data_IF_299391966553
#
_entry.id   IF_299391966553
#
_cell.length_a   1.000
_cell.length_b   1.000
_cell.length_c   1.000
_cell.angle_alpha   90.00
_cell.angle_beta   90.00
_cell.angle_gamma   90.00
#
_symmetry.space_group_name_H-M   'P 1'
#
loop_
_entity.id
_entity.type
_entity.pdbx_description
1 polymer ?
#
# COMPACT_ATOMS: atom_id res chain seq x y z
N UNK A 1 -17.15 -33.99 -22.66
CA UNK A 1 -17.21 -33.87 -21.10
C UNK A 1 -16.12 -33.00 -20.41
N UNK A 2 -15.16 -32.86 -21.09
CA UNK A 2 -13.99 -32.10 -21.49
C UNK A 2 -14.02 -30.67 -21.29
N UNK A 3 -15.11 -30.01 -21.93
CA UNK A 3 -15.10 -28.45 -22.30
C UNK A 3 -15.42 -27.45 -21.06
N UNK A 4 -16.15 -28.25 -20.07
CA UNK A 4 -16.92 -27.32 -19.20
C UNK A 4 -16.26 -27.05 -17.82
N UNK A 5 -14.91 -27.72 -18.19
CA UNK A 5 -13.74 -27.58 -16.81
C UNK A 5 -12.88 -26.76 -17.12
N UNK A 6 -12.66 -25.95 -18.37
CA UNK A 6 -12.01 -25.01 -18.43
C UNK A 6 -12.46 -23.42 -18.00
N UNK A 7 -13.84 -23.48 -18.60
CA UNK A 7 -14.81 -22.25 -18.04
C UNK A 7 -14.35 -21.38 -16.82
N UNK A 8 -14.63 -22.87 -15.70
CA UNK A 8 -14.60 -22.45 -14.24
C UNK A 8 -13.16 -22.43 -13.83
N UNK A 9 -12.08 -22.72 -14.17
CA UNK A 9 -10.72 -22.02 -14.10
C UNK A 9 -10.46 -21.25 -14.57
N UNK A 10 -11.08 -20.22 -15.93
CA UNK A 10 -10.84 -18.85 -16.14
C UNK A 10 -11.81 -17.59 -15.55
N UNK A 11 -13.01 -18.07 -14.76
CA UNK A 11 -13.75 -17.37 -13.75
C UNK A 11 -13.01 -17.04 -12.70
N UNK A 12 -11.78 -17.46 -12.23
CA UNK A 12 -10.95 -17.61 -10.95
C UNK A 12 -9.65 -16.99 -11.13
N UNK A 13 -9.43 -16.55 -12.35
CA UNK A 13 -8.35 -16.39 -12.83
C UNK A 13 -8.46 -14.50 -13.66
N UNK A 14 -9.90 -14.39 -13.77
CA UNK A 14 -9.79 -12.95 -14.22
C UNK A 14 -9.27 -12.52 -13.06
N UNK A 15 -8.56 -11.56 -13.01
CA UNK A 15 -7.80 -10.26 -12.27
C UNK A 15 -9.45 -9.54 -12.57
N UNK A 16 -9.91 -9.34 -11.26
CA UNK A 16 -11.04 -8.78 -10.80
C UNK A 16 -10.85 -7.11 -11.32
N UNK A 17 -11.31 -7.01 -12.71
CA UNK A 17 -10.97 -5.71 -13.60
C UNK A 17 -11.50 -4.63 -12.22
N UNK A 18 -10.16 -3.64 -11.70
CA UNK A 18 -10.79 -2.75 -11.27
C UNK A 18 -11.18 -2.03 -11.37
N UNK A 19 -12.57 -1.72 -10.74
CA UNK A 19 -13.77 -1.17 -11.08
C UNK A 19 -13.55 0.74 -11.00
N UNK A 20 -14.14 1.39 -11.79
CA UNK A 20 -14.38 2.47 -11.62
C UNK A 20 -15.07 2.59 -9.62
N UNK A 21 -14.53 3.81 -9.41
CA UNK A 21 -15.23 4.92 -8.63
C UNK A 21 -14.41 4.26 -7.04
N UNK A 22 -13.04 4.28 -7.05
CA UNK A 22 -11.73 4.44 -6.37
C UNK A 22 -11.85 6.09 -5.87
N UNK A 23 -11.42 6.67 -4.85
CA UNK A 23 -11.20 8.12 -4.52
C UNK A 23 -9.66 8.24 -4.92
N UNK A 24 -8.95 7.23 -4.26
CA UNK A 24 -7.42 6.99 -4.49
C UNK A 24 -6.85 5.37 -4.73
N UNK A 25 -6.15 6.09 -5.91
CA UNK A 25 -4.53 5.14 -6.10
C UNK A 25 -3.60 5.05 -5.43
N UNK A 26 -3.16 4.19 -4.41
CA UNK A 26 -1.84 4.28 -3.67
C UNK A 26 -0.81 3.29 -4.20
N UNK A 27 -0.18 4.23 -4.48
CA UNK A 27 0.88 3.43 -4.96
C UNK A 27 2.40 2.95 -3.29
N UNK A 28 2.52 1.60 -3.19
CA UNK A 28 3.60 1.34 -1.94
C UNK A 28 5.03 1.24 -2.42
N UNK A 29 5.78 2.12 -1.45
CA UNK A 29 7.02 2.23 -2.09
C UNK A 29 8.04 0.57 -2.66
N UNK A 30 9.14 1.09 -2.70
CA UNK A 30 10.17 -0.25 -3.29
C UNK A 30 11.29 0.72 -3.33
N UNK A 31 11.90 1.35 -4.34
CA UNK A 31 13.38 1.86 -4.00
C UNK A 31 13.75 3.00 -4.85
N UNK A 32 14.22 3.47 -4.79
CA UNK A 32 14.73 4.92 -6.01
C UNK A 32 16.23 5.09 -5.98
N UNK A 33 16.77 5.33 -7.25
CA UNK A 33 18.60 5.30 -7.43
C UNK A 33 18.78 6.41 -7.60
N UNK A 34 19.30 7.38 -7.10
CA UNK A 34 19.75 8.80 -7.35
C UNK A 34 18.89 9.47 -8.15
N UNK A 35 17.24 9.30 -7.77
CA UNK A 35 16.03 10.19 -7.85
C UNK A 35 15.14 9.40 -9.22
N UNK A 36 15.46 8.40 -9.65
CA UNK A 36 15.10 7.69 -10.40
C UNK A 36 14.10 5.95 -10.16
N UNK A 37 13.34 6.09 -10.17
CA UNK A 37 12.69 5.06 -9.87
C UNK A 37 13.52 3.31 -10.24
N UNK A 38 13.23 2.64 -9.07
CA UNK A 38 13.85 1.61 -9.23
C UNK A 38 13.04 0.92 -10.08
N UNK A 39 13.62 -0.34 -10.95
CA UNK A 39 12.29 -1.29 -11.88
C UNK A 39 11.48 -1.88 -10.87
N UNK A 40 11.30 -1.90 -9.97
CA UNK A 40 10.05 -2.21 -9.13
C UNK A 40 9.16 -1.26 -8.88
N UNK A 41 9.75 0.25 -8.46
CA UNK A 41 8.69 0.83 -8.55
C UNK A 41 8.32 1.71 -9.74
N UNK A 42 9.28 1.73 -10.69
CA UNK A 42 8.77 1.80 -11.90
C UNK A 42 7.37 1.27 -12.16
N UNK A 43 7.65 -0.29 -12.82
CA UNK A 43 6.32 -0.88 -12.76
C UNK A 43 5.04 -0.67 -12.36
N UNK A 44 5.21 -0.45 -10.78
CA UNK A 44 3.91 0.03 -10.27
C UNK A 44 3.57 1.31 -10.12
N UNK A 45 4.12 2.52 -10.85
CA UNK A 45 4.36 3.63 -10.95
C UNK A 45 3.57 3.77 -12.32
N UNK A 46 4.01 2.90 -13.30
CA UNK A 46 3.30 2.94 -14.74
C UNK A 46 1.86 2.25 -14.64
N UNK A 47 1.45 1.28 -13.85
CA UNK A 47 0.25 0.95 -13.15
C UNK A 47 -0.93 1.70 -12.73
N UNK A 48 0.26 2.21 -12.06
CA UNK A 48 -0.55 3.80 -11.20
C UNK A 48 -1.29 5.06 -12.25
N UNK A 49 -0.11 5.07 -13.18
CA UNK A 49 -0.53 5.89 -14.39
C UNK A 49 -1.29 5.36 -15.25
N UNK A 50 -1.97 4.43 -15.57
CA UNK A 50 -2.73 3.68 -16.65
C UNK A 50 -3.90 3.34 -15.87
N UNK A 51 -4.42 3.02 -14.44
CA UNK A 51 -5.18 3.04 -13.67
C UNK A 51 -5.74 4.48 -13.59
N UNK A 52 -5.04 5.18 -13.31
CA UNK A 52 -5.60 7.09 -13.38
C UNK A 52 -5.58 7.76 -14.61
N UNK A 53 -5.08 7.28 -16.06
CA UNK A 53 -5.81 7.39 -17.12
C UNK A 53 -6.80 7.10 -17.69
N UNK A 54 -7.68 5.35 -17.31
CA UNK A 54 -8.58 4.96 -17.37
C UNK A 54 -9.47 5.42 -16.67
N UNK A 55 -9.18 6.47 -15.53
CA UNK A 55 -10.48 6.70 -14.68
C UNK A 55 -11.01 6.09 -13.68
N UNK A 56 -10.00 5.09 -13.13
CA UNK A 56 -10.24 4.38 -11.88
C UNK A 56 -10.68 5.23 -10.47
N UNK A 57 -9.30 5.93 -10.68
CA UNK A 57 -9.41 6.88 -9.44
C UNK A 57 -9.05 8.27 -9.38
N UNK A 58 -9.58 9.72 -8.69
CA UNK A 58 -9.20 11.23 -9.65
C UNK A 58 -7.79 11.12 -8.55
N UNK A 59 -7.22 10.88 -7.94
CA UNK A 59 -6.22 10.89 -7.11
C UNK A 59 -4.91 9.71 -7.10
N UNK A 60 -4.02 10.16 -7.00
CA UNK A 60 -2.82 8.82 -6.69
C UNK A 60 -2.04 9.57 -5.54
N UNK A 61 -1.52 8.74 -4.55
CA UNK A 61 -0.52 8.85 -3.47
C UNK A 61 0.47 7.88 -3.74
N UNK A 62 1.83 8.27 -3.26
CA UNK A 62 2.86 7.46 -3.69
C UNK A 62 3.38 7.60 -2.58
N UNK A 63 3.74 6.38 -1.52
CA UNK A 63 4.12 6.35 -0.54
C UNK A 63 5.80 5.67 -0.14
N UNK A 64 6.91 6.29 0.20
CA UNK A 64 8.15 5.64 0.91
C UNK A 64 8.77 6.98 1.04
N UNK A 65 9.65 6.69 2.24
CA UNK A 65 11.35 7.28 2.52
C UNK A 65 12.31 7.33 1.61
N UNK A 66 13.04 7.71 2.90
CA UNK A 66 14.30 7.32 2.02
C UNK A 66 15.08 6.61 2.98
N UNK A 67 16.02 5.77 2.43
CA UNK A 67 17.11 4.99 2.49
C UNK A 67 18.46 5.71 3.23
N UNK A 68 19.02 4.97 4.12
CA UNK A 68 20.20 5.60 4.51
C UNK A 68 21.40 6.03 3.10
N UNK A 69 21.21 7.22 3.49
CA UNK A 69 22.82 8.33 2.71
C UNK A 69 21.73 8.48 1.34
N UNK A 70 20.12 8.83 0.82
CA UNK A 70 19.84 8.87 -0.13
C UNK A 70 18.96 10.36 0.05
N UNK A 71 19.26 10.97 -1.36
CA UNK A 71 18.83 12.44 -1.30
C UNK A 71 17.25 12.39 -1.55
N UNK A 72 16.90 12.01 -1.87
CA UNK A 72 15.48 11.85 -2.36
C UNK A 72 14.63 10.83 -1.65
N UNK A 73 13.31 10.85 -1.36
CA UNK A 73 12.54 9.50 -1.02
C UNK A 73 11.82 9.08 -2.27
N UNK A 74 11.13 7.96 -1.91
CA UNK A 74 10.47 6.78 -2.82
C UNK A 74 9.06 7.98 -3.55
N UNK A 75 8.59 8.53 -2.84
CA UNK A 75 6.85 9.14 -2.68
C UNK A 75 7.71 10.53 -3.60
N UNK A 76 8.36 11.00 -2.93
CA UNK A 76 9.08 12.25 -4.28
C UNK A 76 9.19 11.84 -5.30
N UNK A 77 10.10 10.70 -5.89
CA UNK A 77 10.89 9.95 -6.96
C UNK A 77 9.59 9.93 -7.69
N UNK A 78 8.29 9.21 -7.44
CA UNK A 78 7.39 8.68 -7.97
C UNK A 78 6.18 9.99 -8.20
N UNK A 79 6.15 10.98 -7.52
CA UNK A 79 5.37 11.97 -7.91
C UNK A 79 5.62 12.68 -9.16
N UNK A 80 7.32 13.13 -9.06
CA UNK A 80 7.98 13.36 -10.06
C UNK A 80 7.68 12.59 -11.41
N UNK A 81 7.90 11.44 -11.17
CA UNK A 81 7.50 10.24 -12.59
C UNK A 81 6.37 10.80 -12.84
N UNK A 82 5.28 10.56 -12.31
CA UNK A 82 4.05 10.68 -12.44
C UNK A 82 3.25 11.88 -12.97
N UNK A 83 4.16 13.42 -12.46
CA UNK A 83 3.61 14.47 -12.83
C UNK A 83 4.41 14.75 -14.19
N UNK A 84 5.50 14.25 -14.54
CA UNK A 84 6.54 14.52 -15.91
C UNK A 84 5.83 13.65 -16.95
N UNK A 85 4.47 12.58 -16.43
CA UNK A 85 4.05 11.95 -17.90
C UNK A 85 2.28 12.59 -17.39
N UNK A 86 1.71 13.49 -17.00
CA UNK A 86 1.02 14.87 -17.52
C UNK A 86 -0.43 14.48 -15.92
N UNK A 87 0.29 13.54 -15.02
CA UNK A 87 -0.28 13.99 -13.74
C UNK A 87 -0.54 15.17 -13.18
N UNK A 88 -1.68 15.51 -12.66
CA UNK A 88 -1.77 16.92 -12.39
C UNK A 88 -1.12 17.09 -10.77
N UNK A 89 -0.59 18.18 -10.32
CA UNK A 89 0.02 18.21 -9.19
C UNK A 89 -1.00 18.37 -8.15
N UNK A 90 -2.17 18.72 -8.60
CA UNK A 90 -3.24 18.77 -7.60
C UNK A 90 -4.32 17.33 -7.52
N UNK A 91 -3.69 16.60 -8.11
CA UNK A 91 -4.23 14.99 -7.77
C UNK A 91 -3.26 13.79 -7.44
N UNK A 92 -1.56 14.58 -7.25
CA UNK A 92 -0.96 13.46 -6.49
C UNK A 92 -0.74 14.02 -4.66
N UNK A 93 -0.30 12.73 -4.17
CA UNK A 93 -0.42 13.07 -3.16
C UNK A 93 0.97 12.55 -2.64
N UNK A 94 2.14 13.83 -1.75
CA UNK A 94 3.53 12.45 -1.70
C UNK A 94 4.00 12.53 -0.81
N UNK A 95 4.07 11.01 0.09
CA UNK A 95 4.45 10.47 1.41
C UNK A 95 5.81 10.72 1.35
N UNK A 96 6.88 10.90 2.21
CA UNK A 96 8.17 10.95 1.95
C UNK A 96 9.43 10.61 2.95
N UNK A 97 8.22 10.02 4.27
CA UNK A 97 8.95 9.64 5.56
C UNK A 97 8.69 8.36 6.17
N UNK A 98 8.25 7.95 5.59
CA UNK A 98 8.35 6.01 5.80
C UNK A 98 9.07 5.28 5.50
N UNK A 99 9.25 4.63 6.61
CA UNK A 99 10.29 3.16 6.27
C UNK A 99 10.33 2.03 6.23
N UNK A 100 8.40 1.80 6.18
CA UNK A 100 7.96 0.00 6.07
C UNK A 100 6.92 0.33 5.65
N UNK A 101 6.17 -1.05 5.05
CA UNK A 101 4.62 -1.01 4.59
C UNK A 101 3.67 -0.06 5.43
N UNK A 102 3.60 -0.24 6.82
CA UNK A 102 2.95 -0.13 7.61
C UNK A 102 2.84 1.52 7.97
N UNK A 103 4.40 1.98 8.20
CA UNK A 103 4.00 3.47 7.95
C UNK A 103 3.47 3.95 6.84
N UNK A 104 3.77 3.45 5.29
CA UNK A 104 3.73 3.72 4.36
C UNK A 104 2.03 4.07 4.36
N UNK A 105 1.51 2.94 4.88
CA UNK A 105 -0.31 3.49 4.88
C UNK A 105 -0.29 4.42 5.67
N UNK A 106 -0.32 4.18 7.57
CA UNK A 106 -0.89 4.83 8.35
C UNK A 106 0.35 6.55 7.96
N UNK A 107 0.83 6.78 7.54
CA UNK A 107 1.21 8.43 7.16
C UNK A 107 0.10 9.00 6.01
N UNK A 108 -0.07 7.82 5.16
CA UNK A 108 -1.41 8.81 4.05
C UNK A 108 -3.01 8.30 4.73
N UNK A 109 -3.13 7.97 5.65
CA UNK A 109 -4.46 7.09 6.05
C UNK A 109 -4.51 8.94 6.28
N UNK A 110 -4.65 9.53 7.40
CA UNK A 110 -4.98 10.89 7.71
C UNK A 110 -5.56 12.00 5.95
N UNK A 111 -4.88 11.41 5.03
CA UNK A 111 -5.12 12.23 3.79
C UNK A 111 -5.96 11.18 2.71
N UNK A 112 -6.41 9.82 2.96
CA UNK A 112 -7.27 8.79 1.92
C UNK A 112 -8.68 8.76 2.98
N UNK A 113 -9.72 9.11 1.57
CA UNK A 113 -10.92 9.13 2.22
C UNK A 113 -11.48 8.35 1.15
N UNK A 114 -12.65 7.69 1.57
CA UNK A 114 -13.47 6.25 0.86
C UNK A 114 -12.47 5.57 0.36
N UNK A 115 -12.81 4.76 -0.76
CA UNK A 115 -12.09 3.79 -1.58
C UNK A 115 -10.93 3.93 -2.14
N UNK A 116 -9.91 2.98 -1.85
CA UNK A 116 -8.58 2.79 -2.16
C UNK A 116 -8.24 1.55 -2.98
N UNK A 117 -7.83 2.12 -4.28
CA UNK A 117 -6.81 0.86 -4.64
C UNK A 117 -5.36 1.09 -4.97
N UNK A 118 -5.41 -0.01 -3.80
CA UNK A 118 -3.59 -0.11 -3.45
C UNK A 118 -2.90 -1.18 -4.81
N UNK A 119 -1.89 -0.48 -5.09
CA UNK A 119 -0.93 -0.75 -6.19
C UNK A 119 0.35 -1.34 -5.34
N UNK A 120 0.64 -2.92 -5.87
CA UNK A 120 1.91 -2.77 -4.97
C UNK A 120 2.47 -4.17 -6.40
N UNK A 121 3.68 -5.00 -6.04
CA UNK A 121 3.85 -6.46 -6.88
C UNK A 121 2.86 -7.47 -6.15
N UNK A 122 2.51 -8.49 -6.76
CA UNK A 122 1.78 -9.31 -6.82
C UNK A 122 2.22 -10.15 -6.05
N UNK A 123 3.40 -10.56 -5.09
CA UNK A 123 3.96 -10.96 -3.69
C UNK A 123 3.11 -10.63 -2.43
N UNK A 124 3.71 -8.89 -2.62
CA UNK A 124 3.02 -8.41 -1.57
C UNK A 124 1.83 -7.70 -1.69
N UNK A 125 1.20 -7.81 -2.08
CA UNK A 125 0.04 -7.51 -2.31
C UNK A 125 -1.34 -7.71 -0.81
N UNK A 126 -0.59 -9.24 -0.34
CA UNK A 126 -1.99 -9.92 0.45
C UNK A 126 -1.11 -8.96 1.80
N UNK A 127 0.03 -8.83 1.60
CA UNK A 127 0.68 -8.06 3.34
C UNK A 127 -0.21 -6.98 3.00
N UNK A 128 0.31 -5.85 2.32
CA UNK A 128 -0.39 -4.85 1.97
C UNK A 128 -1.99 -4.79 2.08
N UNK A 129 -3.00 -5.45 1.92
CA UNK A 129 -4.10 -5.77 1.91
C UNK A 129 -4.24 -5.83 3.41
N UNK A 130 -3.99 -6.53 4.31
CA UNK A 130 -3.46 -7.01 5.41
C UNK A 130 -3.46 -5.79 6.44
N UNK A 131 -2.31 -4.94 6.13
CA UNK A 131 -2.14 -4.05 7.02
C UNK A 131 -3.12 -2.70 6.47
N UNK A 132 -3.44 -2.77 5.40
CA UNK A 132 -4.77 -1.68 5.28
C UNK A 132 -6.09 -2.55 6.24
N UNK A 133 -6.33 -3.14 6.20
CA UNK A 133 -7.60 -3.35 7.22
C UNK A 133 -7.31 -3.37 8.45
N UNK A 134 -6.20 -3.59 9.01
CA UNK A 134 -5.70 -3.25 10.38
C UNK A 134 -5.73 -1.84 10.60
N UNK A 135 -5.83 -1.20 9.52
CA UNK A 135 -5.80 0.25 9.97
C UNK A 135 -6.74 0.57 9.64
N UNK A 136 -7.74 0.41 9.22
CA UNK A 136 -9.41 0.11 9.03
C UNK A 136 -9.85 1.25 7.54
N UNK A 137 -8.88 0.82 6.59
CA UNK A 137 -8.74 1.14 5.31
C UNK A 137 -9.87 0.74 4.39
N UNK A 138 -10.34 1.14 3.89
CA UNK A 138 -11.28 0.49 2.54
C UNK A 138 -10.60 0.08 1.18
N UNK A 139 -9.70 -1.03 1.19
CA UNK A 139 -8.88 -1.16 0.36
C UNK A 139 -8.87 -2.63 -0.67
N UNK A 140 -8.86 -2.27 -1.80
CA UNK A 140 -8.80 -3.29 -2.91
C UNK A 140 -7.39 -3.49 -3.47
N UNK A 141 -7.26 -4.35 -3.72
CA UNK A 141 -5.85 -4.52 -4.31
C UNK A 141 -5.63 -4.98 -6.08
N UNK A 142 -5.14 -4.00 -6.45
CA UNK A 142 -4.05 -3.95 -8.16
C UNK A 142 -2.97 -4.86 -7.74
N UNK A 143 -2.52 -6.42 -8.52
CA UNK A 143 -1.58 -6.81 -8.13
C UNK A 143 -0.62 -6.42 -9.89
N UNK A 144 0.41 -5.74 -9.38
CA UNK A 144 1.06 -5.53 -10.66
C UNK A 144 1.36 -7.01 -11.01
N UNK A 145 1.93 -6.84 -12.12
CA UNK A 145 2.40 -8.39 -13.04
C UNK A 145 3.88 -8.10 -13.24
N UNK A 146 4.70 -8.94 -13.39
CA UNK A 146 6.06 -8.92 -13.99
C UNK A 146 6.52 -10.36 -13.02
N UNK A 147 7.87 -10.49 -13.50
CA UNK A 147 8.87 -11.45 -12.78
C UNK A 147 9.17 -11.01 -11.47
N UNK A 148 9.03 -12.21 -10.52
CA UNK A 148 9.35 -12.42 -9.53
C UNK A 148 9.90 -13.43 -8.84
N UNK A 149 11.43 -13.70 -8.14
CA UNK A 149 12.00 -14.37 -8.04
C UNK A 149 11.18 -15.32 -6.67
N UNK A 150 11.30 -16.73 -6.93
CA UNK A 150 10.79 -17.38 -6.14
C UNK A 150 10.82 -16.98 -4.55
N UNK A 151 12.09 -16.66 -4.30
CA UNK A 151 12.62 -16.32 -2.93
C UNK A 151 11.49 -15.17 -2.15
N UNK A 152 10.98 -14.41 -3.38
CA UNK A 152 10.46 -13.01 -2.79
C UNK A 152 8.87 -13.66 -2.40
N UNK A 153 8.29 -14.41 -3.43
CA UNK A 153 7.15 -15.61 -2.81
C UNK A 153 6.91 -15.72 -1.59
N UNK A 154 8.43 -16.79 -1.70
CA UNK A 154 8.33 -17.70 -0.31
C UNK A 154 8.44 -16.20 0.97
N UNK A 155 9.03 -15.38 0.77
CA UNK A 155 9.03 -14.51 2.03
C UNK A 155 8.28 -13.97 2.51
N UNK A 156 6.93 -13.65 1.12
CA UNK A 156 5.99 -12.98 1.63
C UNK A 156 5.23 -13.89 1.93
N UNK A 157 5.10 -15.10 1.66
CA UNK A 157 4.31 -16.13 2.17
C UNK A 157 4.30 -16.67 3.59
N UNK A 158 5.75 -16.46 3.96
CA UNK A 158 6.15 -16.84 5.05
C UNK A 158 5.79 -15.49 6.64
N UNK A 159 5.92 -14.13 5.76
CA UNK A 159 5.09 -13.01 6.12
C UNK A 159 3.90 -13.33 6.96
N UNK A 160 3.02 -13.62 5.78
CA UNK A 160 1.75 -13.80 5.55
C UNK A 160 1.56 -14.60 6.69
N UNK A 161 1.90 -16.40 7.11
CA UNK A 161 2.00 -17.01 7.88
C UNK A 161 2.29 -16.39 9.31
N UNK A 162 3.05 -15.60 9.44
CA UNK A 162 3.35 -14.83 10.74
C UNK A 162 2.53 -13.32 11.16
N UNK A 163 2.03 -13.30 10.15
CA UNK A 163 0.98 -11.95 10.35
C UNK A 163 -0.10 -12.97 10.54
N UNK A 164 -0.94 -13.95 10.40
CA UNK A 164 -1.78 -15.08 10.83
C UNK A 164 -1.62 -15.56 12.07
N UNK A 165 -0.76 -16.13 12.64
CA UNK A 165 -0.11 -16.42 13.93
C UNK A 165 -0.50 -15.50 14.83
N UNK A 166 -1.05 -14.08 14.82
CA UNK A 166 -1.00 -13.11 15.68
C UNK A 166 0.01 -12.41 16.36
N UNK A 167 1.52 -12.82 15.94
CA UNK A 167 2.37 -11.78 15.81
C UNK A 167 2.09 -10.92 15.26
N UNK A 168 1.84 -9.46 15.91
CA UNK A 168 1.83 -7.98 15.41
C UNK A 168 3.16 -7.67 14.97
N UNK A 169 3.28 -7.09 13.69
CA UNK A 169 4.42 -6.52 13.60
C UNK A 169 5.08 -6.01 14.41
N UNK A 170 6.79 -5.89 14.83
CA UNK A 170 7.27 -5.67 15.82
C UNK A 170 7.55 -4.18 15.75
N UNK A 171 7.22 -3.16 16.98
CA UNK A 171 7.06 -1.85 16.77
C UNK A 171 8.58 -1.27 16.57
N UNK A 172 9.44 -2.09 15.83
CA UNK A 172 10.87 -1.56 15.28
C UNK A 172 11.08 -0.28 14.95
N UNK A 173 10.67 1.27 15.71
CA UNK A 173 11.15 2.21 15.44
C UNK A 173 10.94 3.08 16.35
N UNK A 174 9.90 2.39 17.94
CA UNK A 174 10.11 3.72 19.47
C UNK A 174 11.72 4.71 19.49
N UNK A 175 11.35 5.82 19.24
CA UNK A 175 12.30 6.77 19.68
C UNK A 175 11.71 6.98 20.86
N UNK A 176 12.45 6.83 22.00
CA UNK A 176 12.14 7.40 23.27
C UNK A 176 11.45 9.09 23.49
N UNK A 177 12.14 9.67 22.54
CA UNK A 177 12.02 10.78 22.40
C UNK A 177 10.74 12.01 21.96
N UNK A 178 9.51 11.08 21.45
CA UNK A 178 8.23 11.48 21.16
C UNK A 178 7.35 11.16 22.26
N UNK A 179 7.65 10.72 23.47
CA UNK A 179 6.60 10.65 24.85
C UNK A 179 6.68 12.17 25.23
N UNK A 180 6.68 13.25 24.87
CA UNK A 180 6.36 14.66 25.31
C UNK A 180 5.14 15.71 24.59
N UNK A 181 4.59 15.06 23.85
CA UNK A 181 3.17 15.54 23.21
C UNK A 181 2.18 14.29 22.74
N UNK A 182 1.85 13.64 23.61
CA UNK A 182 0.42 13.01 23.54
C UNK A 182 -0.27 13.69 24.78
N UNK A 183 -1.74 13.86 24.74
CA UNK A 183 -2.40 14.40 25.54
C UNK A 183 -3.36 13.60 26.10
N UNK A 184 -3.08 13.59 27.57
CA UNK A 184 -3.64 12.20 28.67
C UNK A 184 -4.57 11.72 28.25
N UNK A 185 -5.47 11.64 27.17
CA UNK A 185 -6.82 10.99 27.11
C UNK A 185 -6.86 10.11 25.76
N UNK A 186 -6.17 10.02 25.29
CA UNK A 186 -5.51 8.83 24.68
C UNK A 186 -5.50 7.35 25.03
N UNK A 187 -5.91 6.84 26.41
CA UNK A 187 -5.46 5.76 27.20
C UNK A 187 -7.01 5.41 27.42
N UNK A 188 -8.35 5.25 26.89
CA UNK A 188 -9.18 4.57 27.08
C UNK A 188 -9.28 3.58 27.55
N UNK A 189 -9.08 2.80 28.78
CA UNK A 189 -9.00 1.26 29.59
C UNK A 189 -10.47 0.70 29.08
N UNK A 190 -10.11 -0.62 28.64
CA UNK A 190 -11.31 -1.45 28.40
C UNK A 190 -11.81 -1.91 29.91
N UNK A 191 -12.51 -1.14 30.06
CA UNK A 191 -13.46 -1.36 31.52
C UNK A 191 -14.34 -2.70 31.30
N UNK A 192 -14.37 -3.62 32.04
CA UNK A 192 -15.90 -4.45 31.99
C UNK A 192 -16.94 -4.19 32.15
N UNK A 193 -18.21 -5.49 31.55
CA UNK A 193 -19.22 -5.49 31.03
C UNK A 193 -20.15 -5.07 32.04
N UNK A 194 -21.10 -3.87 31.59
CA UNK A 194 -22.47 -3.54 32.23
C UNK A 194 -23.29 -4.85 32.54
N UNK A 195 -23.41 -5.06 34.13
CA UNK A 195 -24.80 -5.61 34.70
C UNK A 195 -25.32 -4.75 34.69
N UNK A 196 -26.72 -4.61 33.81
CA UNK A 196 -28.46 -4.23 34.57
C UNK A 196 -28.97 -4.80 35.60
N UNK A 197 -30.18 -4.28 36.51
CA UNK A 197 -31.47 -3.60 35.44
C UNK A 197 -31.30 -2.63 35.58
#
# INVERSE_FOLDING_TARGET
MKRVRWLLMALLLTPALAQPGYDWIVVLGAAQYGGRPSPALERRLEAALHLYQRGLASRVAVAGGKAKGDRYSEGEVGCRYLRQRGVPAKALLCEGQSQNTYENLLFLKPHLSGRILLVTDAPHLPRALFLARLLGLEAEGYPVPGEYPLSYWFRETLYRIWLYLGLRPFQSGFSPHSLKSLPPDALGNPGTPAKGP
#
